data_IF_945066587250
#
_entry.id   IF_945066587250
#
_cell.length_a   1.000
_cell.length_b   1.000
_cell.length_c   1.000
_cell.angle_alpha   90.00
_cell.angle_beta   90.00
_cell.angle_gamma   90.00
#
_symmetry.space_group_name_H-M   'P 1'
#
loop_
_entity.id
_entity.type
_entity.pdbx_description
1 polymer ?
#
# COMPACT_ATOMS: atom_id res chain seq x y z
N UNK A 1 4.40 16.28 4.48
CA UNK A 1 5.80 16.46 3.89
C UNK A 1 6.77 15.62 4.64
N UNK A 2 6.59 16.18 6.10
CA UNK A 2 7.60 15.19 6.83
C UNK A 2 7.30 14.17 7.24
N UNK A 3 5.96 13.57 7.45
CA UNK A 3 5.80 12.21 7.41
C UNK A 3 5.92 11.04 6.19
N UNK A 4 6.54 11.61 4.91
CA UNK A 4 6.76 10.81 4.35
C UNK A 4 8.50 10.66 4.16
N UNK A 5 9.13 12.16 4.55
CA UNK A 5 10.73 12.03 4.28
C UNK A 5 11.09 10.95 5.61
N UNK A 6 10.44 10.70 6.86
CA UNK A 6 10.84 10.10 7.83
C UNK A 6 11.40 8.85 7.63
N UNK A 7 10.58 7.95 5.64
CA UNK A 7 10.87 7.03 5.25
C UNK A 7 12.48 6.93 4.68
N UNK A 8 12.63 7.92 4.43
CA UNK A 8 13.94 8.65 2.98
C UNK A 8 15.08 7.93 4.00
N UNK A 9 15.11 8.94 5.02
CA UNK A 9 16.40 9.03 6.18
C UNK A 9 16.52 8.50 7.46
N UNK A 10 17.19 8.22 8.12
CA UNK A 10 17.37 8.40 10.24
C UNK A 10 17.85 9.30 10.60
N UNK A 11 18.09 10.30 9.61
CA UNK A 11 18.72 11.73 10.76
C UNK A 11 17.46 12.03 10.44
N UNK A 12 16.72 13.03 11.83
CA UNK A 12 15.96 13.57 12.24
C UNK A 12 14.19 12.50 12.34
N UNK A 13 14.26 11.31 11.93
CA UNK A 13 13.57 10.66 12.12
C UNK A 13 13.22 10.42 13.82
N UNK A 14 12.38 11.34 14.28
CA UNK A 14 12.09 10.71 15.62
C UNK A 14 11.04 10.13 15.90
N UNK A 15 10.74 9.37 14.76
CA UNK A 15 9.82 8.19 14.81
C UNK A 15 10.46 7.03 15.30
N UNK A 16 11.57 6.98 14.73
CA UNK A 16 12.38 5.37 14.56
C UNK A 16 12.72 4.60 16.02
N UNK A 17 11.63 3.72 16.69
CA UNK A 17 11.97 2.91 17.59
C UNK A 17 13.52 1.93 17.51
N UNK A 18 12.85 1.01 16.69
CA UNK A 18 13.64 0.32 15.92
C UNK A 18 13.75 0.35 14.15
N UNK A 19 15.27 0.32 14.46
CA UNK A 19 15.72 0.92 12.82
C UNK A 19 16.63 0.17 12.24
N UNK A 20 16.41 -0.81 10.62
CA UNK A 20 17.34 -1.43 10.24
C UNK A 20 18.28 -0.66 9.20
N UNK A 21 19.51 -0.61 9.44
CA UNK A 21 20.23 0.59 8.66
C UNK A 21 20.72 -0.28 7.29
N UNK A 22 20.54 0.52 6.04
CA UNK A 22 21.22 -0.14 5.00
C UNK A 22 22.53 0.21 4.60
N UNK A 23 23.45 0.21 3.66
CA UNK A 23 24.76 0.44 3.02
C UNK A 23 24.45 0.78 1.64
N UNK A 24 24.82 1.95 1.45
CA UNK A 24 25.13 2.02 -0.68
C UNK A 24 26.29 1.94 -1.17
N UNK A 25 27.37 1.97 -0.20
CA UNK A 25 28.59 2.38 -0.72
C UNK A 25 29.38 0.92 -0.71
N UNK A 26 29.23 0.37 -0.49
CA UNK A 26 29.99 -1.71 -0.55
C UNK A 26 29.99 -2.83 -1.15
N UNK A 27 29.85 -2.80 -2.71
CA UNK A 27 28.99 -4.29 -3.05
C UNK A 27 30.20 -5.35 -2.40
N UNK A 28 29.73 -5.68 -1.45
CA UNK A 28 29.69 -7.23 -1.27
C UNK A 28 29.68 -8.18 -2.01
N UNK A 29 30.39 -8.55 -3.33
CA UNK A 29 30.03 -9.67 -4.48
C UNK A 29 29.97 -11.06 -3.92
N UNK A 30 30.59 -11.71 -3.07
CA UNK A 30 30.97 -12.67 -2.48
C UNK A 30 29.72 -13.44 -1.57
N UNK A 31 28.76 -12.32 -0.57
CA UNK A 31 27.66 -13.34 0.58
C UNK A 31 26.23 -12.26 0.04
N UNK A 32 25.39 -13.38 -0.18
CA UNK A 32 23.98 -13.26 -0.22
C UNK A 32 23.38 -12.07 0.87
N UNK A 33 24.33 -11.15 1.29
CA UNK A 33 23.67 -10.54 2.53
C UNK A 33 23.65 -9.08 1.61
N UNK A 34 22.18 -9.19 1.40
CA UNK A 34 21.98 -7.45 0.80
C UNK A 34 21.92 -6.03 1.79
N UNK A 35 23.24 -5.53 1.90
CA UNK A 35 23.48 -4.41 2.26
C UNK A 35 22.27 -3.33 1.64
N UNK A 36 21.77 -3.34 0.14
CA UNK A 36 20.81 -2.67 0.11
C UNK A 36 19.44 -2.76 0.21
N UNK A 37 18.46 -1.69 0.42
CA UNK A 37 17.41 -1.74 0.75
C UNK A 37 16.63 -1.61 -0.84
N UNK A 38 15.74 -2.78 -1.28
CA UNK A 38 15.22 -3.17 -2.76
C UNK A 38 13.97 -2.54 -2.49
N UNK A 39 13.67 -1.52 -1.85
CA UNK A 39 11.90 -1.18 -1.54
C UNK A 39 11.61 0.03 -2.68
N UNK A 40 12.84 0.54 -2.72
CA UNK A 40 12.65 1.84 -3.86
C UNK A 40 12.37 1.40 -5.40
N UNK A 41 13.07 0.24 -5.87
CA UNK A 41 13.07 -0.75 -6.78
C UNK A 41 11.66 -1.41 -7.42
N UNK A 42 11.42 -1.90 -5.65
CA UNK A 42 10.05 -2.88 -6.16
C UNK A 42 9.03 -1.84 -6.39
N UNK A 43 9.24 -0.58 -6.11
CA UNK A 43 7.88 0.35 -6.20
C UNK A 43 7.89 1.49 -7.36
N UNK A 44 9.06 1.47 -8.08
CA UNK A 44 9.35 2.35 -8.74
C UNK A 44 8.79 1.73 -10.36
N UNK A 45 8.48 2.66 -11.31
CA UNK A 45 8.16 2.19 -12.74
C UNK A 45 9.45 1.18 -13.99
N UNK A 46 8.71 0.62 -14.67
CA UNK A 46 9.94 -0.17 -15.40
C UNK A 46 10.69 0.86 -16.06
N UNK A 47 10.11 2.08 -16.94
CA UNK A 47 10.99 2.72 -17.93
C UNK A 47 11.29 3.70 -17.02
N UNK A 48 11.87 3.88 -15.53
CA UNK A 48 13.27 4.62 -15.05
C UNK A 48 13.84 3.71 -14.30
N UNK A 49 14.18 2.53 -14.52
CA UNK A 49 14.87 1.29 -14.00
C UNK A 49 14.20 0.85 -12.44
N UNK A 50 13.10 1.25 -12.48
CA UNK A 50 12.26 0.37 -10.77
C UNK A 50 11.92 -1.32 -11.65
N UNK A 51 11.07 -1.81 -10.75
CA UNK A 51 10.04 -2.93 -11.57
C UNK A 51 8.72 -3.29 -11.29
N UNK A 52 8.54 -1.93 -10.97
CA UNK A 52 6.93 -1.68 -10.97
C UNK A 52 6.10 -3.23 -10.50
N UNK A 53 7.24 -3.56 -9.79
CA UNK A 53 6.15 -5.25 -8.91
C UNK A 53 5.17 -5.26 -7.39
N UNK A 54 5.36 -4.13 -7.11
CA UNK A 54 4.70 -3.55 -5.52
C UNK A 54 3.25 -3.18 -6.51
N UNK A 55 1.71 -3.67 -6.63
CA UNK A 55 0.50 -3.09 -6.89
C UNK A 55 -0.15 -3.18 -5.85
N UNK A 56 -0.98 -1.74 -5.38
CA UNK A 56 -1.58 -1.97 -4.04
C UNK A 56 -3.08 -2.38 -4.65
N UNK A 57 -3.43 -3.03 -3.68
CA UNK A 57 -5.22 -3.52 -4.24
C UNK A 57 -6.03 -2.53 -4.30
N UNK A 58 -6.98 -2.56 -5.28
CA UNK A 58 -8.45 -1.48 -5.30
C UNK A 58 -8.65 -1.42 -3.90
N UNK A 59 -9.24 -2.67 -3.09
CA UNK A 59 -9.92 -2.66 -1.80
C UNK A 59 -9.02 -1.92 -0.86
N UNK A 60 -7.59 -1.87 -0.75
CA UNK A 60 -6.93 -0.71 -0.08
C UNK A 60 -7.09 0.88 -0.32
N UNK A 61 -6.74 1.01 -1.62
CA UNK A 61 -7.24 2.27 -2.24
C UNK A 61 -8.34 2.60 -1.91
N UNK A 62 -10.00 2.25 -2.08
CA UNK A 62 -11.22 2.60 -1.77
C UNK A 62 -11.34 2.58 -0.70
N UNK A 63 -10.87 2.13 0.66
CA UNK A 63 -10.60 2.19 1.98
C UNK A 63 -9.88 3.27 2.61
N UNK A 64 -9.01 3.58 1.85
CA UNK A 64 -8.36 5.00 2.78
C UNK A 64 -9.16 5.88 3.22
N UNK A 65 -9.36 7.09 4.17
CA UNK A 65 -9.99 7.57 4.23
C UNK A 65 -9.60 9.27 3.47
N UNK A 66 -11.60 9.76 3.42
CA UNK A 66 -11.99 10.91 2.83
C UNK A 66 -10.97 12.24 3.50
N UNK A 67 -10.88 13.64 3.09
CA UNK A 67 -10.10 14.69 3.45
C UNK A 67 -10.70 14.52 5.37
N UNK A 68 -11.87 14.44 5.50
CA UNK A 68 -12.14 14.59 7.00
C UNK A 68 -11.78 13.68 7.89
N UNK A 69 -11.09 12.73 7.25
CA UNK A 69 -10.62 11.61 8.21
C UNK A 69 -11.92 10.26 8.18
N UNK A 70 -12.92 10.12 7.60
CA UNK A 70 -13.43 9.34 7.71
C UNK A 70 -13.68 8.25 6.43
N UNK A 71 -14.39 7.10 6.53
CA UNK A 71 -14.37 6.58 5.63
C UNK A 71 -15.32 6.68 4.28
N UNK A 72 -15.09 6.39 2.86
CA UNK A 72 -15.89 7.10 2.11
C UNK A 72 -16.88 6.88 2.27
N UNK A 73 -17.69 5.41 2.68
CA UNK A 73 -18.73 5.48 2.90
C UNK A 73 -19.85 6.82 4.23
N UNK A 74 -18.95 7.25 4.79
CA UNK A 74 -19.02 7.75 6.21
C UNK A 74 -18.93 9.43 6.17
N UNK A 75 -18.26 9.63 5.18
CA UNK A 75 -17.48 11.24 4.83
C UNK A 75 -18.99 11.94 4.53
N UNK A 76 -18.46 13.71 4.31
CA UNK A 76 -19.39 14.05 4.00
C UNK A 76 -18.99 14.88 2.45
N UNK A 77 -17.86 14.17 1.74
CA UNK A 77 -17.00 14.10 0.43
C UNK A 77 -17.60 13.09 -0.32
N UNK A 78 -17.95 12.95 -1.36
CA UNK A 78 -18.24 12.20 -2.30
C UNK A 78 -17.04 11.25 -2.59
N UNK A 79 -17.07 9.93 -2.84
CA UNK A 79 -16.27 9.37 -3.48
C UNK A 79 -16.46 9.45 -4.94
N UNK A 80 -15.82 9.52 -5.91
CA UNK A 80 -15.52 9.48 -7.37
C UNK A 80 -14.98 8.34 -7.67
N UNK A 81 -15.88 7.22 -7.95
CA UNK A 81 -14.94 5.95 -8.36
C UNK A 81 -13.81 6.44 -9.54
N UNK A 82 -14.17 6.81 -10.72
CA UNK A 82 -13.43 7.49 -11.78
C UNK A 82 -11.96 8.47 -10.90
N UNK A 83 -12.70 9.20 -10.46
CA UNK A 83 -11.22 10.11 -9.39
C UNK A 83 -10.95 9.85 -8.33
N UNK A 84 -10.95 8.77 -7.84
CA UNK A 84 -10.59 8.20 -6.55
C UNK A 84 -9.57 8.69 -5.44
N UNK A 85 -9.13 9.55 -6.09
CA UNK A 85 -7.77 10.67 -5.95
C UNK A 85 -8.35 11.98 -5.11
N UNK A 86 -9.96 11.87 -5.55
CA UNK A 86 -9.91 13.17 -5.22
C UNK A 86 -10.57 13.26 -3.22
N UNK A 87 -10.34 14.38 -3.04
CA UNK A 87 -10.86 14.47 -1.42
C UNK A 87 -10.37 13.26 -0.25
N UNK A 88 -9.28 12.72 -0.59
CA UNK A 88 -8.36 12.27 0.39
C UNK A 88 -7.66 12.52 1.60
N UNK A 89 -7.61 11.89 2.47
CA UNK A 89 -6.81 11.79 3.65
C UNK A 89 -4.88 12.38 3.39
N UNK A 90 -4.28 13.12 3.57
CA UNK A 90 -3.07 13.08 3.31
C UNK A 90 -2.02 12.07 2.79
N UNK A 91 -2.59 11.48 3.65
CA UNK A 91 -1.54 10.21 3.89
C UNK A 91 -1.48 9.14 2.09
N UNK A 92 -2.79 9.63 1.75
CA UNK A 92 -3.32 8.83 0.46
C UNK A 92 -2.17 8.95 -0.88
N UNK A 93 -1.72 10.50 -1.03
CA UNK A 93 -0.68 11.01 -1.57
C UNK A 93 0.46 10.94 -1.86
N UNK A 94 0.63 10.12 -0.42
CA UNK A 94 2.33 9.57 -0.23
C UNK A 94 2.28 8.36 0.31
N UNK A 95 1.13 7.46 0.13
CA UNK A 95 0.92 5.96 -0.04
C UNK A 95 0.99 5.71 -1.24
N UNK A 96 0.28 5.58 -2.39
CA UNK A 96 -0.13 5.90 -3.50
C UNK A 96 0.52 7.00 -4.68
N UNK A 97 0.90 6.69 -6.16
CA UNK A 97 0.68 7.29 -7.32
C UNK A 97 0.00 6.82 -8.51
N UNK A 98 -0.38 8.05 -8.69
CA UNK A 98 -1.34 7.38 -9.89
C UNK A 98 -1.34 7.92 -11.34
N UNK A 99 -1.72 7.98 -12.16
CA UNK A 99 -1.54 9.17 -13.37
C UNK A 99 -1.91 10.38 -13.56
N UNK A 100 -1.01 11.24 -13.86
CA UNK A 100 -1.23 12.66 -13.45
C UNK A 100 -0.47 13.24 -12.00
N UNK A 101 0.09 12.49 -11.13
CA UNK A 101 1.31 12.93 -10.41
C UNK A 101 2.55 13.24 -10.54
N UNK A 102 3.42 14.01 -9.95
CA UNK A 102 4.65 14.25 -9.89
C UNK A 102 5.18 13.00 -9.25
N UNK A 103 6.54 12.00 -9.18
CA UNK A 103 6.80 11.27 -8.61
C UNK A 103 8.45 11.43 -9.23
N UNK A 104 8.83 12.47 -8.72
CA UNK A 104 10.56 13.16 -8.86
C UNK A 104 11.69 11.77 -8.14
N UNK A 105 12.56 12.01 -8.79
CA UNK A 105 14.07 11.50 -8.41
C UNK A 105 15.04 12.01 -8.79
N UNK A 106 16.42 11.81 -8.51
CA UNK A 106 17.56 12.33 -8.63
C UNK A 106 18.12 11.59 -9.73
N UNK A 107 18.05 12.05 -10.77
CA UNK A 107 19.08 11.82 -12.52
C UNK A 107 20.07 11.71 -12.45
N UNK A 108 20.94 13.01 -11.86
CA UNK A 108 22.27 13.29 -11.64
C UNK A 108 22.08 14.25 -12.95
N UNK A 109 23.21 14.36 -14.02
CA UNK A 109 23.57 14.79 -15.44
C UNK A 109 22.94 14.09 -16.64
N UNK A 110 21.80 13.04 -16.32
CA UNK A 110 21.33 11.81 -17.20
C UNK A 110 20.33 13.03 -18.47
N UNK A 111 20.59 13.15 -19.28
CA UNK A 111 19.19 13.91 -20.33
C UNK A 111 18.64 12.82 -20.67
N UNK A 112 17.13 12.72 -20.11
CA UNK A 112 16.38 11.92 -20.79
C UNK A 112 15.92 12.09 -22.55
N UNK A 113 15.91 13.20 -22.96
CA UNK A 113 15.65 13.80 -24.40
C UNK A 113 16.51 12.47 -25.30
N UNK A 114 17.44 12.33 -25.08
CA UNK A 114 18.42 11.10 -25.84
C UNK A 114 18.29 9.76 -26.56
N UNK A 115 18.33 9.50 -27.53
CA UNK A 115 18.08 8.20 -27.68
C UNK A 115 18.45 6.73 -27.29
N UNK A 116 19.28 7.03 -26.43
CA UNK A 116 19.60 6.13 -25.19
C UNK A 116 18.76 5.67 -24.53
N UNK A 117 17.78 6.62 -23.77
CA UNK A 117 17.00 6.85 -22.75
C UNK A 117 16.18 6.88 -23.40
N UNK A 118 15.48 6.41 -24.73
CA UNK A 118 13.78 6.66 -25.43
C UNK A 118 13.00 4.99 -24.93
N UNK A 119 13.89 4.41 -24.44
CA UNK A 119 13.64 2.75 -23.70
C UNK A 119 13.17 2.87 -22.47
N UNK A 120 13.98 3.85 -22.01
CA UNK A 120 13.97 4.05 -20.31
C UNK A 120 12.67 4.97 -20.25
N UNK A 121 12.41 6.12 -20.43
CA UNK A 121 11.78 7.37 -20.37
C UNK A 121 11.63 7.87 -21.54
N UNK A 122 9.77 8.38 -21.78
CA UNK A 122 9.51 8.82 -22.71
C UNK A 122 10.14 10.05 -23.27
N UNK A 123 10.01 10.46 -24.18
CA UNK A 123 10.67 12.04 -25.09
C UNK A 123 10.90 13.30 -24.31
N UNK A 124 9.29 12.84 -23.57
CA UNK A 124 8.91 14.37 -23.09
C UNK A 124 9.81 14.93 -22.02
N UNK A 125 10.18 14.03 -21.11
CA UNK A 125 10.84 13.95 -19.95
C UNK A 125 12.31 14.59 -20.03
N UNK A 126 12.83 15.37 -19.05
CA UNK A 126 14.11 16.15 -19.69
C UNK A 126 15.49 15.73 -18.38
N UNK A 127 14.79 15.12 -17.43
CA UNK A 127 14.87 14.63 -16.25
C UNK A 127 14.20 14.05 -15.22
N UNK A 128 14.88 13.43 -13.95
CA UNK A 128 14.04 13.19 -12.72
C UNK A 128 13.20 14.11 -12.27
N UNK A 129 13.79 15.31 -12.12
CA UNK A 129 13.41 16.25 -11.54
C UNK A 129 11.64 16.46 -12.13
N UNK A 130 11.50 16.63 -13.45
CA UNK A 130 10.45 16.89 -14.43
C UNK A 130 9.84 15.32 -14.61
N UNK A 131 10.05 14.25 -13.96
CA UNK A 131 8.74 12.86 -14.23
C UNK A 131 7.65 13.06 -13.53
N UNK A 132 7.11 12.95 -14.60
CA UNK A 132 5.35 12.92 -14.39
C UNK A 132 4.68 11.38 -14.29
N UNK A 133 3.88 10.73 -13.44
CA UNK A 133 3.47 9.71 -14.21
C UNK A 133 2.23 9.29 -14.83
N UNK A 134 2.12 8.79 -16.49
CA UNK A 134 0.99 8.89 -16.40
C UNK A 134 1.18 7.63 -17.35
N UNK A 135 0.68 6.52 -16.07
CA UNK A 135 0.56 5.13 -16.19
C UNK A 135 -0.76 4.35 -16.50
N UNK A 136 -1.26 4.95 -17.95
CA UNK A 136 -2.67 4.15 -18.13
C UNK A 136 -2.54 3.12 -18.96
N UNK A 137 -3.66 2.84 -19.90
CA UNK A 137 -4.18 1.72 -20.89
C UNK A 137 -4.96 2.04 -21.64
N UNK A 138 -4.66 0.81 -22.77
CA UNK A 138 -5.79 1.33 -23.92
C UNK A 138 -6.33 -0.49 -24.05
N UNK A 139 -7.24 -1.05 -24.42
CA UNK A 139 -7.82 -2.25 -25.11
C UNK A 139 -8.13 -1.92 -26.50
N UNK A 140 -7.51 -3.29 -27.38
CA UNK A 140 -7.78 -2.94 -29.09
C UNK A 140 -9.38 -4.22 -29.17
N UNK A 141 -10.20 -4.54 -28.52
CA UNK A 141 -11.14 -4.58 -28.56
C UNK A 141 -12.47 -4.56 -26.82
N UNK A 142 -13.43 -4.25 -27.35
CA UNK A 142 -14.81 -4.05 -26.35
C UNK A 142 -14.36 -5.53 -25.33
N UNK A 143 -14.30 -6.51 -26.27
CA UNK A 143 -14.20 -8.27 -25.33
C UNK A 143 -13.41 -8.06 -24.22
N UNK A 144 -11.95 -7.19 -24.72
CA UNK A 144 -10.95 -7.29 -23.98
C UNK A 144 -11.23 -6.58 -22.64
N UNK A 145 -11.35 -5.15 -22.95
CA UNK A 145 -11.89 -4.14 -22.25
C UNK A 145 -12.92 -4.85 -20.64
N UNK A 146 -14.22 -5.13 -21.26
CA UNK A 146 -14.96 -5.80 -20.57
C UNK A 146 -15.02 -7.47 -19.60
N UNK A 147 -13.21 -7.59 -20.42
CA UNK A 147 -12.84 -9.01 -19.30
C UNK A 147 -11.99 -8.35 -18.03
N UNK A 148 -12.72 -8.54 -16.69
CA UNK A 148 -11.67 -8.61 -15.63
C UNK A 148 -10.48 -9.18 -15.42
N UNK A 149 -10.15 -10.49 -16.72
CA UNK A 149 -8.87 -10.89 -16.23
C UNK A 149 -7.79 -10.15 -17.02
N UNK A 150 -8.33 -9.27 -18.35
CA UNK A 150 -7.68 -9.29 -19.60
C UNK A 150 -7.17 -7.57 -18.68
N UNK A 151 -5.46 -7.30 -19.03
CA UNK A 151 -5.13 -6.34 -18.98
C UNK A 151 -4.79 -5.64 -20.60
N UNK A 152 -5.03 -4.16 -20.15
CA UNK A 152 -4.42 -3.18 -21.27
C UNK A 152 -3.56 -2.82 -21.96
N UNK A 153 -3.05 -2.72 -22.79
CA UNK A 153 -1.35 -2.48 -23.26
C UNK A 153 -1.19 -1.14 -22.63
N UNK A 154 -0.14 -0.93 -22.62
CA UNK A 154 0.58 0.01 -21.10
C UNK A 154 0.95 1.29 -21.89
N UNK A 155 0.63 2.72 -21.47
CA UNK A 155 1.53 3.79 -22.09
C UNK A 155 3.06 4.06 -21.34
N UNK A 156 3.61 5.02 -21.78
CA UNK A 156 4.89 5.17 -21.83
C UNK A 156 5.63 4.31 -21.44
N UNK A 157 5.78 3.03 -22.50
CA UNK A 157 6.21 2.00 -22.33
C UNK A 157 7.02 1.17 -20.63
N UNK A 158 5.81 1.36 -20.30
CA UNK A 158 5.92 0.31 -18.67
C UNK A 158 5.71 -0.48 -18.61
N UNK A 159 5.90 -1.06 -19.80
CA UNK A 159 6.23 -2.95 -20.24
C UNK A 159 4.66 -3.51 -19.39
N UNK A 160 4.49 -4.67 -19.16
CA UNK A 160 3.22 -5.41 -18.59
C UNK A 160 2.73 -5.27 -17.46
N UNK A 161 3.49 -4.69 -16.89
CA UNK A 161 3.11 -4.87 -15.18
C UNK A 161 2.34 -3.98 -14.51
N UNK A 162 2.50 -2.93 -14.56
CA UNK A 162 1.30 -1.63 -14.22
C UNK A 162 0.79 -0.90 -14.99
N UNK A 163 -0.31 -0.55 -15.20
CA UNK A 163 -1.08 0.44 -16.07
C UNK A 163 -2.17 1.15 -15.00
N UNK A 164 -1.99 1.52 -13.71
CA UNK A 164 -2.92 1.94 -12.79
C UNK A 164 -1.91 2.99 -11.95
N UNK A 165 -1.99 1.96 -10.66
CA UNK A 165 -1.62 2.66 -9.08
C UNK A 165 -0.31 2.08 -9.07
N UNK A 166 0.96 2.86 -8.44
CA UNK A 166 1.70 2.27 -7.72
C UNK A 166 1.87 2.61 -6.18
N UNK A 167 2.51 1.73 -5.63
CA UNK A 167 2.54 2.20 -4.28
C UNK A 167 3.65 3.20 -4.23
N UNK A 168 3.73 4.39 -3.50
CA UNK A 168 4.47 5.41 -3.55
C UNK A 168 5.30 5.58 -1.93
N UNK A 169 4.47 4.65 -0.89
CA UNK A 169 5.09 5.14 0.61
C UNK A 169 6.10 4.08 0.69
N UNK A 170 7.33 5.26 1.31
CA UNK A 170 8.83 4.97 1.52
C UNK A 170 9.91 5.14 0.34
N UNK A 171 9.08 5.31 -0.74
CA UNK A 171 9.69 6.40 -1.85
C UNK A 171 10.32 7.84 -1.60
N UNK A 172 12.00 7.89 -1.89
CA UNK A 172 12.39 9.48 -1.58
C UNK A 172 12.30 10.03 -3.20
N UNK A 173 11.38 11.01 -3.00
CA UNK A 173 10.89 11.78 -4.25
C UNK A 173 11.16 13.02 -4.13
N UNK A 174 12.55 13.37 -3.20
CA UNK A 174 12.83 14.43 -3.36
C UNK A 174 14.42 14.33 -4.44
N UNK A 175 14.55 15.14 -5.17
CA UNK A 175 15.26 14.75 -6.60
C UNK A 175 16.90 15.63 -5.64
N UNK A 176 16.61 16.12 -4.52
CA UNK A 176 18.17 16.57 -3.92
C UNK A 176 18.81 15.68 -3.46
N UNK A 177 17.90 14.80 -2.64
CA UNK A 177 17.99 14.11 -1.33
C UNK A 177 18.44 12.40 -1.80
N UNK A 178 17.05 12.23 -3.07
CA UNK A 178 17.15 10.61 -3.35
C UNK A 178 18.55 9.90 -4.01
N UNK A 179 18.43 8.92 -4.29
CA UNK A 179 19.80 8.19 -5.13
C UNK A 179 19.67 8.75 -6.38
N UNK A 180 21.02 9.02 -7.05
CA UNK A 180 20.93 9.28 -8.47
C UNK A 180 20.55 7.76 -8.87
N UNK A 181 20.00 7.51 -9.81
CA UNK A 181 19.55 6.22 -10.79
C UNK A 181 20.59 5.84 -11.67
N UNK A 182 21.63 6.60 -11.63
CA UNK A 182 22.15 7.07 -13.08
C UNK A 182 23.71 6.50 -12.71
N UNK A 183 23.81 7.27 -11.33
CA UNK A 183 25.30 7.77 -10.63
C UNK A 183 26.88 6.70 -11.54
N UNK A 184 26.53 5.67 -11.38
CA UNK A 184 27.67 4.96 -12.21
C UNK A 184 27.93 3.85 -13.14
N UNK A 185 27.71 4.53 -14.52
CA UNK A 185 28.07 4.24 -15.70
C UNK A 185 30.11 3.45 -16.37
N UNK A 186 30.34 3.79 -14.78
CA UNK A 186 32.29 2.90 -14.90
C UNK A 186 32.42 1.66 -14.64
N UNK A 187 31.14 1.17 -13.78
CA UNK A 187 31.33 -0.38 -13.36
C UNK A 187 30.60 -1.25 -14.18
N UNK A 188 29.82 -0.88 -14.84
CA UNK A 188 28.43 -1.91 -15.01
C UNK A 188 27.31 -2.01 -14.42
N UNK A 189 27.77 -1.20 -13.38
CA UNK A 189 26.48 -2.11 -12.13
C UNK A 189 25.42 -0.14 -12.65
N UNK A 190 24.40 -0.67 -13.49
CA UNK A 190 23.25 0.45 -14.07
C UNK A 190 22.18 0.17 -12.63
N UNK A 191 22.42 0.26 -11.52
CA UNK A 191 21.66 0.00 -10.52
C UNK A 191 20.66 0.85 -10.04
N UNK A 192 20.14 2.14 -9.80
CA UNK A 192 20.25 3.07 -8.76
C UNK A 192 19.37 3.16 -8.15
N UNK A 193 18.31 2.20 -8.15
CA UNK A 193 16.69 2.45 -7.46
C UNK A 193 17.68 1.02 -6.42
N UNK A 194 18.09 0.32 -6.88
CA UNK A 194 18.16 -1.41 -6.34
C UNK A 194 19.65 -1.23 -5.22
N UNK A 195 20.23 0.60 -4.82
CA UNK A 195 21.43 0.65 -3.83
C UNK A 195 20.75 2.12 -3.36
N UNK A 196 19.51 1.63 -2.90
CA UNK A 196 18.93 2.21 -1.64
C UNK A 196 19.47 2.02 -0.22
N UNK A 197 20.18 3.36 0.68
CA UNK A 197 20.39 3.18 1.62
C UNK A 197 19.44 3.42 2.47
N UNK A 198 18.26 4.07 2.40
CA UNK A 198 16.80 4.10 2.81
C UNK A 198 16.73 3.29 4.05
N UNK A 199 16.31 3.88 5.24
CA UNK A 199 16.83 2.93 6.48
C UNK A 199 15.46 2.00 6.09
N UNK A 200 14.45 1.05 7.01
CA UNK A 200 13.81 0.45 7.67
C UNK A 200 13.34 0.25 8.85
N UNK A 201 12.17 0.67 9.09
CA UNK A 201 11.91 1.29 10.28
C UNK A 201 10.38 -0.10 10.86
N UNK A 202 11.55 -0.50 11.42
CA UNK A 202 11.06 -1.89 12.62
C UNK A 202 9.63 -1.76 13.31
N UNK A 203 10.32 -0.63 13.97
CA UNK A 203 9.14 -0.39 14.90
C UNK A 203 9.01 1.00 14.97
N UNK A 204 7.92 1.74 14.68
CA UNK A 204 8.38 3.38 14.82
C UNK A 204 7.11 3.63 16.05
N UNK A 205 7.23 5.27 16.74
CA UNK A 205 6.45 5.72 17.64
C UNK A 205 4.97 5.09 16.83
N UNK A 206 4.50 5.52 16.10
CA UNK A 206 3.01 5.59 15.88
C UNK A 206 2.49 4.06 15.72
N UNK A 207 3.34 3.24 15.82
CA UNK A 207 2.99 1.94 15.96
C UNK A 207 2.88 1.30 17.59
N UNK A 208 3.86 2.36 18.40
CA UNK A 208 4.18 2.19 19.67
C UNK A 208 2.39 2.81 20.51
N UNK A 209 1.91 4.27 19.40
CA UNK A 209 0.83 4.50 20.20
C UNK A 209 -0.55 3.21 19.93
N UNK A 210 -0.49 3.05 18.55
CA UNK A 210 -1.19 2.17 18.05
C UNK A 210 -1.76 1.07 18.85
N UNK A 211 -0.42 0.49 19.41
CA UNK A 211 -0.54 -0.80 20.58
C UNK A 211 -1.04 -0.31 21.73
N UNK A 212 -0.27 0.72 22.29
CA UNK A 212 -1.02 1.30 23.89
C UNK A 212 -2.82 1.86 23.48
N UNK A 213 -2.95 2.10 22.39
CA UNK A 213 -4.22 1.80 21.86
C UNK A 213 -5.04 1.09 22.04
N UNK A 214 -4.43 -0.12 21.20
CA UNK A 214 -5.29 -1.02 21.83
C UNK A 214 -5.47 -1.84 23.23
N UNK A 215 -4.07 -1.88 23.48
CA UNK A 215 -4.11 -2.38 25.14
C UNK A 215 -4.84 -2.01 26.04
N UNK A 216 -4.96 -0.51 25.88
CA UNK A 216 -5.87 0.09 26.63
C UNK A 216 -7.49 0.07 26.79
N UNK A 217 -7.63 -0.18 25.51
CA UNK A 217 -9.44 -0.53 25.04
C UNK A 217 -9.63 -1.79 25.31
N UNK A 218 -8.29 -2.95 25.49
CA UNK A 218 -8.52 -4.56 26.05
C UNK A 218 -8.64 -4.56 27.46
N UNK A 219 -7.68 -3.43 28.25
CA UNK A 219 -7.67 -3.48 29.60
C UNK A 219 -8.99 -2.84 29.75
N UNK A 220 -9.85 -1.99 28.87
CA UNK A 220 -10.97 -1.17 29.01
C UNK A 220 -11.12 0.06 31.09
N UNK A 221 -12.48 0.09 31.04
CA UNK A 221 -12.53 0.94 32.33
C UNK A 221 -11.74 2.37 32.76
N UNK A 222 -10.35 2.11 33.28
CA UNK A 222 -10.33 3.78 33.49
C UNK A 222 -9.31 3.96 32.54
N UNK A 223 -8.46 3.21 31.54
CA UNK A 223 -7.71 3.11 30.47
C UNK A 223 -8.38 3.35 29.34
N UNK A 224 -9.57 3.18 29.15
CA UNK A 224 -10.38 3.83 27.77
C UNK A 224 -10.23 5.07 27.48
N UNK A 225 -9.89 5.95 28.38
CA UNK A 225 -9.42 7.53 27.92
C UNK A 225 -8.13 7.60 27.41
N UNK A 226 -6.59 6.51 27.70
CA UNK A 226 -5.64 6.50 27.54
C UNK A 226 -5.75 6.16 25.90
N UNK A 227 -6.56 5.21 25.35
CA UNK A 227 -6.29 4.35 24.58
C UNK A 227 -7.23 5.48 23.55
N UNK A 228 -8.68 6.33 24.29
CA UNK A 228 -8.71 7.28 22.95
C UNK A 228 -7.43 8.47 22.27
N UNK A 229 -7.04 8.78 23.82
CA UNK A 229 -5.50 10.00 23.53
C UNK A 229 -4.93 9.35 22.18
N UNK A 230 -4.30 7.97 22.84
CA UNK A 230 -3.48 7.88 22.01
C UNK A 230 -3.63 7.58 20.48
N UNK A 231 -5.19 7.18 20.23
CA UNK A 231 -5.78 6.87 19.00
C UNK A 231 -5.21 8.50 17.94
N UNK A 232 -6.06 9.44 18.99
CA UNK A 232 -6.02 11.07 18.20
C UNK A 232 -4.73 11.27 18.38
N UNK A 233 -3.88 11.09 18.88
CA UNK A 233 -2.48 11.54 19.03
C UNK A 233 -2.01 10.79 17.48
N UNK A 234 -1.84 10.10 16.99
CA UNK A 234 -1.44 9.40 15.20
C UNK A 234 -2.47 9.96 14.58
N UNK A 235 -3.45 10.42 14.38
CA UNK A 235 -4.33 11.34 13.87
C UNK A 235 -4.23 12.35 14.00
N UNK A 236 -4.03 13.44 14.94
CA UNK A 236 -3.49 14.63 15.22
C UNK A 236 -2.14 14.91 14.31
N UNK A 237 -0.84 14.17 13.93
CA UNK A 237 0.02 14.35 13.22
C UNK A 237 -0.32 14.38 11.71
N UNK A 238 -1.31 14.15 11.21
CA UNK A 238 -1.80 13.87 9.50
C UNK A 238 -2.93 15.34 9.47
N UNK A 239 -2.82 16.01 10.39
CA UNK A 239 -3.36 17.24 10.05
C UNK A 239 -4.87 17.42 11.16
N UNK A 240 -5.65 15.98 11.06
CA UNK A 240 -6.90 16.25 12.13
C UNK A 240 -7.03 16.88 13.31
N UNK A 241 -8.04 17.67 13.62
CA UNK A 241 -7.97 17.80 14.81
C UNK A 241 -9.22 18.04 15.48
N UNK A 242 -8.90 18.25 17.11
CA UNK A 242 -10.38 18.67 18.06
C UNK A 242 -11.44 18.63 17.27
N UNK A 243 -11.68 20.03 16.00
CA UNK A 243 -12.73 20.52 15.88
C UNK A 243 -13.92 19.75 15.03
N UNK A 244 -13.18 18.31 14.36
CA UNK A 244 -13.68 17.59 13.53
C UNK A 244 -13.86 16.01 14.70
N UNK A 245 -13.07 16.41 15.73
CA UNK A 245 -13.09 14.97 16.56
C UNK A 245 -11.93 13.94 15.54
N UNK A 246 -10.88 14.76 15.32
CA UNK A 246 -10.19 13.98 14.43
C UNK A 246 -10.42 12.91 13.67
N UNK A 247 -12.11 13.42 13.15
CA UNK A 247 -12.14 12.47 11.98
C UNK A 247 -13.01 11.28 12.61
N UNK A 248 -13.58 11.37 13.95
CA UNK A 248 -13.49 9.79 14.82
C UNK A 248 -14.91 9.90 14.68
N UNK A 249 -15.49 8.68 14.94
CA UNK A 249 -16.68 8.63 15.99
C UNK A 249 -17.24 8.98 17.12
N UNK A 250 -18.11 10.38 18.07
CA UNK A 250 -17.72 10.55 18.97
C UNK A 250 -17.79 9.17 20.11
N UNK A 251 -18.47 8.21 19.58
CA UNK A 251 -19.16 7.01 20.08
C UNK A 251 -17.82 6.42 20.48
N UNK A 252 -16.58 6.71 20.46
CA UNK A 252 -15.12 6.23 20.84
C UNK A 252 -15.03 6.34 22.24
N UNK A 253 -15.55 7.50 22.77
CA UNK A 253 -15.19 8.34 23.93
C UNK A 253 -16.06 7.02 25.40
N UNK A 254 -17.05 6.69 24.77
CA UNK A 254 -17.50 5.45 25.67
C UNK A 254 -18.25 4.33 25.43
N UNK A 255 -18.19 3.84 23.84
CA UNK A 255 -17.88 2.48 23.47
C UNK A 255 -16.55 2.22 23.26
N UNK A 256 -16.80 0.44 23.75
CA UNK A 256 -15.38 0.39 23.74
C UNK A 256 -15.13 -0.64 22.14
N UNK A 257 -16.21 -1.05 21.90
CA UNK A 257 -16.41 -2.01 20.45
C UNK A 257 -15.56 -0.91 19.31
N UNK A 258 -16.67 0.50 19.50
CA UNK A 258 -16.11 1.38 18.32
C UNK A 258 -14.55 1.89 18.35
N UNK A 259 -14.29 2.27 19.76
CA UNK A 259 -12.84 2.40 19.85
C UNK A 259 -11.47 1.52 19.39
N UNK A 260 -12.12 0.04 19.04
CA UNK A 260 -11.34 -1.12 18.92
C UNK A 260 -11.29 -1.33 17.36
N UNK A 261 -12.81 -1.14 16.96
CA UNK A 261 -13.01 -0.60 15.00
C UNK A 261 -12.12 0.73 14.77
N UNK A 262 -11.74 1.90 15.24
CA UNK A 262 -10.97 2.79 14.62
C UNK A 262 -9.70 2.21 15.22
N UNK A 263 -9.39 1.96 16.18
CA UNK A 263 -7.87 1.80 16.20
C UNK A 263 -7.47 0.66 15.32
N UNK A 264 -8.76 -0.34 15.09
CA UNK A 264 -8.05 -1.58 13.75
C UNK A 264 -7.69 -0.77 12.54
N UNK A 265 -8.82 0.20 12.23
CA UNK A 265 -9.14 0.83 10.67
C UNK A 265 -7.55 1.74 10.87
N UNK A 266 -7.22 2.58 11.97
CA UNK A 266 -6.06 3.84 11.94
C UNK A 266 -4.76 2.56 11.56
N UNK A 267 -4.79 1.41 12.10
CA UNK A 267 -3.87 0.67 11.92
C UNK A 267 -3.42 -0.23 10.30
N UNK A 268 -4.84 0.12 9.54
CA UNK A 268 -4.55 -0.70 8.91
C UNK A 268 -4.35 0.54 7.70
N UNK A 269 -4.69 1.51 7.73
CA UNK A 269 -4.15 2.95 7.42
C UNK A 269 -3.04 3.40 7.08
N UNK A 270 -2.16 3.97 8.51
CA UNK A 270 -1.85 4.22 9.21
C UNK A 270 -0.08 3.20 8.89
N UNK A 271 -0.28 1.85 9.10
CA UNK A 271 0.96 1.09 8.71
C UNK A 271 1.32 0.16 7.45
N UNK A 272 0.20 0.89 6.60
CA UNK A 272 0.08 0.09 5.30
C UNK A 272 1.63 0.00 4.36
N UNK A 273 1.52 -1.49 4.17
CA UNK A 273 3.02 -1.33 3.28
C UNK A 273 4.19 -1.46 4.27
N UNK A 274 3.69 -1.73 5.43
CA UNK A 274 4.69 -1.51 6.81
C UNK A 274 5.37 -2.97 6.94
N UNK A 275 4.53 -4.11 6.94
CA UNK A 275 4.69 -5.36 6.68
C UNK A 275 3.73 -5.91 7.80
N UNK A 276 2.91 -4.79 8.21
CA UNK A 276 2.09 -5.31 10.12
C UNK A 276 0.82 -5.61 9.41
N UNK A 277 0.19 -6.05 8.70
CA UNK A 277 -0.75 -6.28 8.22
C UNK A 277 -1.15 -8.05 8.59
N UNK A 278 -0.05 -8.63 7.91
CA UNK A 278 -0.06 -10.29 8.12
C UNK A 278 -0.45 -10.47 9.30
N UNK A 279 0.92 -9.93 10.50
CA UNK A 279 0.47 -10.25 11.74
C UNK A 279 -0.35 -9.56 12.64
N UNK A 280 -0.90 -8.46 11.99
CA UNK A 280 -2.38 -7.93 13.10
C UNK A 280 -3.52 -9.00 12.76
N UNK A 281 -3.74 -9.35 10.93
CA UNK A 281 -4.54 -10.50 10.71
C UNK A 281 -4.94 -12.19 11.58
N UNK A 282 -3.09 -12.41 11.32
CA UNK A 282 -2.94 -13.79 12.57
C UNK A 282 -3.38 -13.42 13.96
N UNK A 283 -2.94 -12.24 14.09
CA UNK A 283 -3.19 -12.09 15.94
C UNK A 283 -4.59 -11.82 16.11
N UNK A 284 -5.35 -11.43 15.60
CA UNK A 284 -6.09 -11.38 15.56
C UNK A 284 -7.62 -12.22 15.59
N UNK A 285 -6.63 -13.24 14.34
CA UNK A 285 -7.73 -14.46 13.70
C UNK A 285 -8.36 -14.21 13.00
N UNK A 286 -8.39 -12.84 11.96
CA UNK A 286 -9.33 -12.22 10.64
C UNK A 286 -9.21 -12.71 9.50
N UNK A 287 -8.13 -13.78 9.15
CA UNK A 287 -8.34 -14.37 8.16
C UNK A 287 -9.58 -15.18 7.01
N UNK A 288 -10.23 -16.03 8.13
CA UNK A 288 -11.43 -16.70 8.02
C UNK A 288 -12.50 -16.03 8.33
N UNK A 289 -12.33 -14.30 8.87
CA UNK A 289 -12.98 -13.72 9.04
C UNK A 289 -14.32 -14.22 10.61
N UNK A 290 -13.28 -15.00 11.25
CA UNK A 290 -13.17 -15.55 12.74
C UNK A 290 -14.45 -16.75 12.16
N UNK A 291 -14.77 -17.72 11.04
CA UNK A 291 -15.15 -18.67 11.11
C UNK A 291 -14.44 -20.13 11.81
N UNK A 292 -13.12 -19.55 11.36
CA UNK A 292 -12.21 -20.72 12.09
C UNK A 292 -12.37 -20.48 13.89
N UNK A 293 -12.63 -19.70 14.52
CA UNK A 293 -13.30 -19.83 15.91
C UNK A 293 -13.75 -20.75 16.67
N UNK A 294 -14.66 -21.40 15.58
CA UNK A 294 -15.72 -22.05 16.04
C UNK A 294 -14.99 -23.31 16.70
N UNK A 295 -13.87 -23.81 16.01
CA UNK A 295 -12.66 -24.87 16.48
C UNK A 295 -11.80 -24.63 17.48
N UNK A 296 -11.94 -23.26 18.26
CA UNK A 296 -10.91 -23.14 18.54
C UNK A 296 -11.34 -22.59 20.31
N UNK A 297 -11.13 -22.28 20.88
CA UNK A 297 -11.71 -22.21 22.38
C UNK A 297 -12.71 -21.02 22.37
N UNK A 298 -13.82 -20.96 22.64
CA UNK A 298 -14.64 -19.45 22.60
C UNK A 298 -13.84 -18.61 23.79
N UNK A 299 -13.26 -18.92 24.62
CA UNK A 299 -12.63 -18.49 25.36
C UNK A 299 -11.94 -16.94 24.82
N UNK A 300 -11.38 -17.29 23.99
CA UNK A 300 -10.26 -16.62 23.44
C UNK A 300 -11.03 -15.30 22.77
N UNK A 301 -11.15 -14.18 23.79
CA UNK A 301 -11.91 -12.88 23.62
C UNK A 301 -11.10 -11.96 22.28
N UNK A 302 -10.45 -12.50 21.65
CA UNK A 302 -9.60 -11.59 20.34
C UNK A 302 -11.00 -11.22 19.16
N UNK A 303 -11.90 -12.03 19.31
CA UNK A 303 -12.94 -11.35 18.87
C UNK A 303 -14.39 -11.31 19.90
N UNK A 304 -14.08 -11.10 20.88
CA UNK A 304 -15.42 -10.95 21.98
C UNK A 304 -15.68 -9.55 21.75
N UNK A 305 -15.34 -8.52 20.58
CA UNK A 305 -16.00 -7.27 20.66
C UNK A 305 -17.42 -7.74 19.61
N UNK A 306 -17.67 -8.73 19.27
CA UNK A 306 -19.29 -8.89 18.66
C UNK A 306 -19.12 -9.20 16.84
N UNK A 307 -18.35 -9.73 16.72
CA UNK A 307 -18.82 -9.84 15.43
C UNK A 307 -17.70 -10.65 14.70
N UNK A 308 -17.65 -10.63 13.46
CA UNK A 308 -16.93 -10.93 12.21
C UNK A 308 -15.98 -9.55 11.90
N UNK A 309 -15.03 -9.48 12.51
CA UNK A 309 -13.85 -8.38 12.59
C UNK A 309 -13.33 -7.66 11.24
N UNK A 310 -12.97 -8.80 9.96
CA UNK A 310 -13.01 -8.61 9.05
C UNK A 310 -13.79 -7.55 8.41
N UNK A 311 -14.60 -7.10 8.69
CA UNK A 311 -15.72 -6.00 8.52
C UNK A 311 -15.21 -4.70 8.74
N UNK A 312 -14.29 -4.72 9.91
CA UNK A 312 -13.82 -3.44 10.37
C UNK A 312 -13.29 -2.93 9.47
N UNK A 313 -12.07 -3.99 8.90
CA UNK A 313 -11.04 -3.68 8.34
C UNK A 313 -10.94 -3.25 6.55
N UNK A 314 -12.52 -3.40 6.13
CA UNK A 314 -12.88 -3.60 5.09
C UNK A 314 -12.27 -4.71 3.67
N UNK A 315 -11.63 -5.68 4.68
CA UNK A 315 -11.01 -6.76 4.23
C UNK A 315 -12.30 -8.09 4.00
N UNK A 316 -12.58 -8.31 2.50
CA UNK A 316 -13.17 -9.60 2.88
C UNK A 316 -12.56 -10.74 3.28
N UNK A 317 -12.52 -11.93 3.99
CA UNK A 317 -12.24 -13.14 4.51
C UNK A 317 -11.40 -13.46 3.09
N UNK A 318 -10.22 -14.03 3.73
CA UNK A 318 -9.30 -14.65 2.42
C UNK A 318 -10.46 -15.91 2.14
N UNK A 319 -11.12 -16.52 3.13
CA UNK A 319 -11.82 -17.91 2.59
C UNK A 319 -13.18 -17.88 1.88
N UNK A 320 -13.63 -16.68 1.48
CA UNK A 320 -14.56 -16.39 1.01
C UNK A 320 -14.92 -15.97 -0.25
N UNK A 321 -13.08 -16.40 -0.52
CA UNK A 321 -12.78 -16.77 -2.00
C UNK A 321 -13.22 -15.21 -2.81
N UNK A 322 -13.00 -14.36 -2.27
CA UNK A 322 -12.90 -12.71 -2.85
C UNK A 322 -11.85 -12.54 -3.60
N UNK A 323 -12.09 -12.40 -4.66
CA UNK A 323 -11.05 -11.97 -5.92
C UNK A 323 -10.09 -10.60 -5.07
N UNK A 324 -9.08 -9.95 -5.18
CA UNK A 324 -8.58 -9.17 -5.03
C UNK A 324 -8.29 -8.43 -6.41
N UNK A 325 -8.55 -7.37 -6.48
CA UNK A 325 -8.35 -6.11 -7.55
C UNK A 325 -7.86 -5.27 -7.85
N UNK A 326 -7.10 -5.02 -8.55
CA UNK A 326 -5.70 -3.77 -9.11
C UNK A 326 -6.65 -2.83 -9.60
N UNK A 327 -6.39 -1.58 -9.24
CA UNK A 327 -6.98 -0.65 -10.23
C UNK A 327 -6.29 -0.35 -11.56
N UNK A 328 -6.57 -0.35 -13.01
CA UNK A 328 -6.30 0.17 -14.50
C UNK A 328 -7.11 1.37 -14.65
N UNK A 329 -6.56 2.34 -15.35
CA UNK A 329 -6.62 3.78 -15.17
C UNK A 329 -6.51 2.87 -16.90
N UNK A 330 -7.93 3.16 -18.03
CA UNK A 330 -7.77 2.98 -19.21
C UNK A 330 -8.15 4.54 -19.71
N UNK A 331 -8.19 4.35 -21.04
CA UNK A 331 -8.80 5.14 -22.25
C UNK A 331 -9.82 4.64 -22.75
N UNK A 332 -11.25 4.76 -23.07
CA UNK A 332 -12.45 4.33 -23.58
C UNK A 332 -12.26 3.97 -25.14
N UNK A 333 -11.57 5.16 -25.62
CA UNK A 333 -11.20 4.88 -26.80
C UNK A 333 -10.62 3.40 -27.05
N UNK A 334 -11.19 2.48 -27.94
CA UNK A 334 -10.63 1.37 -28.47
C UNK A 334 -8.98 1.74 -29.57
N UNK A 335 -7.41 1.65 -28.95
CA UNK A 335 -6.99 1.91 -30.02
C UNK A 335 -6.90 0.71 -30.76
N UNK A 336 -5.93 0.81 -31.98
CA UNK A 336 -5.98 0.23 -33.14
C UNK A 336 -5.07 -0.66 -32.56
N UNK A 337 -5.41 -2.31 -32.62
CA UNK A 337 -5.15 -3.15 -32.11
C UNK A 337 -3.49 -4.16 -32.57
N UNK A 338 -3.69 -3.19 -34.07
CA UNK A 338 -2.06 -3.18 -34.92
C UNK A 338 -1.03 -2.81 -34.75
N UNK A 339 -1.05 -2.05 -34.01
CA UNK A 339 0.45 -1.20 -33.93
C UNK A 339 1.01 -1.03 -32.13
N UNK A 340 -0.08 -1.21 -30.79
CA UNK A 340 -0.04 -1.13 -29.72
C UNK A 340 0.83 0.20 -29.29
N UNK A 341 0.23 1.70 -30.44
CA UNK A 341 0.45 2.92 -30.72
C UNK A 341 0.00 3.27 -29.31
N UNK A 342 0.19 4.28 -28.48
CA UNK A 342 -0.56 5.03 -27.26
C UNK A 342 -1.32 5.79 -28.04
N UNK A 343 -2.87 6.05 -27.82
CA UNK A 343 -3.90 6.50 -28.32
C UNK A 343 -3.89 7.90 -27.95
N UNK A 344 -3.12 8.72 -27.06
CA UNK A 344 -2.81 9.62 -26.53
C UNK A 344 -1.32 10.21 -26.71
N UNK A 345 -0.41 9.86 -27.49
CA UNK A 345 0.71 10.08 -27.68
C UNK A 345 0.51 11.81 -28.16
N UNK A 346 -0.33 12.17 -29.08
CA UNK A 346 0.31 13.36 -29.26
C UNK A 346 -1.33 14.53 -28.64
N UNK A 347 -1.55 13.93 -27.84
CA UNK A 347 -2.59 14.96 -26.87
C UNK A 347 -1.46 15.16 -25.45
N UNK A 348 -1.68 17.06 -25.44
CA UNK A 348 -1.15 17.56 -24.74
C UNK A 348 -1.01 17.47 -22.97
N UNK A 349 -0.54 16.53 -22.32
CA UNK A 349 -0.96 16.52 -20.88
C UNK A 349 -0.96 17.79 -19.90
N UNK A 350 -1.71 17.29 -19.22
CA UNK A 350 -2.06 18.47 -18.27
C UNK A 350 -1.11 18.45 -17.48
N UNK A 351 -0.48 19.25 -16.28
CA UNK A 351 1.13 19.87 -15.46
C UNK A 351 0.17 18.67 -14.76
N UNK A 352 1.54 18.08 -14.11
CA UNK A 352 1.02 16.85 -12.78
C UNK A 352 0.42 17.40 -11.70
N UNK A 353 0.12 16.96 -10.78
CA UNK A 353 -0.59 17.43 -9.18
C UNK A 353 0.97 16.88 -8.35
N UNK A 354 1.55 18.04 -7.78
CA UNK A 354 1.99 17.93 -6.84
C UNK A 354 1.81 17.47 -5.31
N UNK A 355 2.47 17.02 -4.34
CA UNK A 355 1.94 16.70 -3.46
C UNK A 355 1.82 17.56 -2.44
N UNK A 356 2.16 18.97 -2.53
CA UNK A 356 1.88 20.00 -1.89
C UNK A 356 0.80 20.98 -1.88
N UNK A 357 -0.29 20.64 -3.29
CA UNK A 357 -1.85 20.99 -3.41
C UNK A 357 -2.31 20.22 -2.68
N UNK A 358 -3.90 21.32 -2.45
CA UNK A 358 -4.98 20.94 -2.01
C UNK A 358 -5.69 19.56 -3.08
N UNK A 359 -5.45 18.51 -3.08
CA UNK A 359 -6.23 17.89 -4.14
C UNK A 359 -7.86 17.34 -3.89
N UNK A 360 -8.59 18.61 -4.05
CA UNK A 360 -9.84 18.27 -3.65
C UNK A 360 -10.75 19.53 -3.99
N UNK A 361 -12.19 19.57 -3.13
CA UNK A 361 -13.17 20.51 -3.74
C UNK A 361 -13.34 21.73 -2.20
N UNK A 362 -13.75 22.65 -2.57
CA UNK A 362 -14.03 23.43 -1.66
C UNK A 362 -15.28 23.03 -0.76
N UNK A 363 -15.42 23.83 -0.05
CA UNK A 363 -16.59 23.54 0.76
C UNK A 363 -18.12 23.39 0.21
N UNK A 364 -18.77 23.46 -0.75
CA UNK A 364 -19.22 23.79 -1.43
C UNK A 364 -19.66 22.23 -2.15
N UNK A 365 -18.47 21.10 -2.21
CA UNK A 365 -18.29 20.12 -2.61
C UNK A 365 -18.03 19.81 -3.67
N UNK A 366 -18.25 20.94 -4.86
CA UNK A 366 -18.16 20.78 -6.23
C UNK A 366 -16.88 21.51 -6.63
N UNK A 367 -16.77 22.72 -6.05
CA UNK A 367 -15.86 23.92 -6.61
C UNK A 367 -14.05 23.15 -6.60
N UNK A 368 -13.50 23.23 -7.46
CA UNK A 368 -12.14 22.65 -7.33
C UNK A 368 -11.16 24.00 -7.95
N UNK A 369 -10.80 24.52 -6.60
CA UNK A 369 -10.08 26.41 -6.88
C UNK A 369 -8.88 26.05 -7.48
N UNK A 370 -8.07 24.82 -7.14
CA UNK A 370 -6.94 24.58 -7.77
C UNK A 370 -6.69 24.49 -9.52
N UNK A 371 -6.02 25.16 -10.27
CA UNK A 371 -6.32 25.60 -11.51
C UNK A 371 -5.41 23.98 -12.08
N UNK A 372 -4.48 23.31 -11.61
CA UNK A 372 -3.48 21.90 -12.03
C UNK A 372 -4.95 21.09 -11.43
N UNK A 373 -5.32 21.03 -10.29
CA UNK A 373 -6.49 20.11 -10.26
C UNK A 373 -7.00 19.90 -10.83
N UNK A 374 -8.09 21.10 -11.22
CA UNK A 374 -9.46 21.29 -12.23
C UNK A 374 -8.57 20.43 -13.52
N UNK A 375 -7.35 20.98 -14.25
CA UNK A 375 -6.90 20.15 -15.40
C UNK A 375 -7.17 19.11 -15.19
N UNK A 376 -6.50 18.23 -13.96
CA UNK A 376 -6.26 16.85 -14.23
C UNK A 376 -7.74 16.27 -14.07
N UNK A 377 -8.04 16.72 -13.61
CA UNK A 377 -9.57 16.22 -13.55
C UNK A 377 -10.74 16.20 -14.81
N UNK A 378 -10.37 17.30 -15.39
CA UNK A 378 -11.00 17.21 -16.66
C UNK A 378 -10.42 16.42 -17.81
N UNK A 379 -9.02 15.99 -17.40
CA UNK A 379 -8.72 15.38 -18.48
C UNK A 379 -8.68 13.88 -17.94
N UNK A 380 -8.90 13.25 -16.72
CA UNK A 380 -9.82 12.46 -16.33
C UNK A 380 -11.03 11.82 -16.84
N UNK A 381 -11.70 13.12 -16.89
CA UNK A 381 -13.36 13.34 -17.38
C UNK A 381 -13.14 13.13 -18.78
N UNK A 382 -12.45 13.36 -19.51
CA UNK A 382 -12.66 13.01 -20.92
C UNK A 382 -11.70 11.79 -22.00
N UNK A 383 -10.53 11.52 -20.99
CA UNK A 383 -9.91 10.44 -21.32
C UNK A 383 -10.12 9.30 -20.58
N UNK A 384 -9.97 8.83 -19.41
CA UNK A 384 -10.08 8.11 -18.69
C UNK A 384 -11.05 7.44 -17.56
N UNK A 385 -11.16 6.18 -17.95
CA UNK A 385 -11.88 5.54 -17.02
C UNK A 385 -11.31 4.39 -16.26
N UNK A 386 -12.13 3.76 -15.33
CA UNK A 386 -11.15 3.32 -13.82
C UNK A 386 -12.10 1.62 -14.14
N UNK A 387 -10.92 0.56 -14.18
CA UNK A 387 -11.62 -0.78 -13.98
C UNK A 387 -11.04 -1.87 -13.23
N UNK A 388 -11.64 -2.22 -12.36
CA UNK A 388 -11.14 -3.02 -11.32
C UNK A 388 -10.74 -4.60 -11.90
N UNK A 389 -9.53 -5.15 -11.87
CA UNK A 389 -8.95 -6.20 -12.75
C UNK A 389 -8.44 -7.39 -11.69
N UNK A 390 -8.47 -8.53 -11.83
CA UNK A 390 -8.04 -9.67 -10.70
C UNK A 390 -6.73 -9.13 -11.04
N UNK A 391 -6.28 -9.19 -9.64
CA UNK A 391 -4.55 -8.99 -9.66
C UNK A 391 -3.95 -10.42 -10.09
N UNK A 392 -4.72 -11.24 -10.34
CA UNK A 392 -3.33 -12.35 -11.25
C UNK A 392 -4.44 -12.91 -12.21
N UNK A 393 -4.62 -11.67 -13.31
CA UNK A 393 -4.97 -11.89 -14.43
C UNK A 393 -4.38 -12.95 -15.53
N UNK A 394 -3.31 -13.61 -14.94
CA UNK A 394 -3.04 -14.66 -15.76
C UNK A 394 -2.79 -16.12 -15.30
N UNK A 395 -3.50 -16.37 -13.76
CA UNK A 395 -3.03 -17.57 -12.87
C UNK A 395 -4.47 -17.74 -12.94
N UNK A 396 -5.29 -18.84 -13.05
CA UNK A 396 -5.90 -19.15 -12.83
C UNK A 396 -6.39 -19.30 -11.39
N UNK A 397 -7.54 -18.68 -10.86
CA UNK A 397 -8.38 -18.49 -9.88
C UNK A 397 -7.61 -18.63 -8.38
N UNK A 398 -6.26 -18.78 -8.25
CA UNK A 398 -5.32 -18.90 -6.54
C UNK A 398 -6.43 -18.20 -5.35
N UNK A 399 -7.57 -18.38 -5.27
CA UNK A 399 -8.07 -18.27 -3.98
C UNK A 399 -7.32 -18.65 -3.10
N UNK A 400 -6.99 -17.53 -2.07
CA UNK A 400 -6.30 -18.00 -1.05
C UNK A 400 -7.63 -18.91 -0.26
N UNK A 401 -7.15 -19.93 0.32
CA UNK A 401 -7.95 -20.70 0.99
C UNK A 401 -6.86 -20.90 2.23
N UNK A 402 -7.78 -20.07 3.26
CA UNK A 402 -6.81 -19.92 4.84
C UNK A 402 -7.58 -21.23 5.45
N UNK A 403 -6.74 -21.64 5.72
CA UNK A 403 -7.13 -22.63 7.05
C UNK A 403 -7.14 -22.47 8.54
N UNK A 404 -7.66 -22.98 9.85
CA UNK A 404 -7.64 -22.55 11.44
C UNK A 404 -6.27 -22.66 11.93
N UNK A 405 -5.31 -24.14 11.22
CA UNK A 405 -4.14 -24.12 11.17
C UNK A 405 -2.95 -23.07 11.13
N UNK A 406 -3.07 -22.50 10.11
CA UNK A 406 -2.38 -20.76 9.67
C UNK A 406 -2.30 -19.98 10.69
N UNK A 407 -3.20 -19.66 11.54
CA UNK A 407 -2.43 -18.78 12.34
C UNK A 407 -1.56 -19.00 13.84
N UNK A 408 -1.41 -20.64 13.77
CA UNK A 408 -0.12 -21.17 14.14
C UNK A 408 0.58 -21.60 13.52
N UNK A 409 2.26 -21.35 13.22
CA UNK A 409 3.14 -22.08 12.84
C UNK A 409 3.44 -23.63 13.17
N UNK A 410 3.28 -24.61 12.56
CA UNK A 410 3.92 -25.81 12.94
C UNK A 410 5.36 -25.64 12.96
N UNK A 411 5.97 -26.54 13.81
CA UNK A 411 7.30 -26.95 13.66
C UNK A 411 8.18 -27.38 12.54
N UNK A 412 9.08 -27.03 12.21
CA UNK A 412 9.52 -28.17 11.16
C UNK A 412 9.84 -29.53 11.60
N UNK A 413 9.58 -30.24 9.61
CA UNK A 413 10.29 -31.78 10.47
C UNK A 413 11.33 -31.71 10.92
N UNK A 414 12.52 -31.57 10.02
CA UNK A 414 14.15 -31.40 11.01
C UNK A 414 14.01 -30.79 12.73
N UNK A 415 13.28 -30.16 13.06
CA UNK A 415 13.51 -29.84 13.95
C UNK A 415 12.45 -31.11 15.15
N UNK A 416 11.31 -31.39 14.82
CA UNK A 416 11.07 -32.83 15.29
C UNK A 416 12.11 -33.79 15.39
N UNK A 417 12.55 -34.03 14.32
CA UNK A 417 13.61 -35.46 14.26
C UNK A 417 14.80 -35.24 14.80
N UNK A 418 15.59 -33.70 14.98
CA UNK A 418 16.25 -33.37 16.17
C UNK A 418 16.12 -34.21 17.64
N UNK A 419 15.02 -33.55 18.23
CA UNK A 419 14.37 -33.36 19.44
C UNK A 419 12.86 -34.07 19.63
N UNK A 420 12.76 -35.38 19.82
CA UNK A 420 11.65 -36.59 19.55
C UNK A 420 10.61 -36.08 20.88
N UNK A 421 11.25 -34.96 22.23
CA UNK A 421 10.44 -34.37 22.87
C UNK A 421 9.23 -33.29 22.23
N UNK A 422 9.79 -32.74 21.33
CA UNK A 422 8.71 -31.56 20.48
C UNK A 422 7.39 -32.07 20.10
N UNK A 423 6.51 -31.95 20.42
CA UNK A 423 4.97 -32.47 20.31
C UNK A 423 4.47 -30.98 18.95
N UNK A 424 4.39 -31.46 17.75
CA UNK A 424 3.95 -30.55 17.16
C UNK A 424 2.31 -30.19 17.90
N UNK A 425 2.29 -28.80 16.81
CA UNK A 425 1.05 -27.75 16.65
C UNK A 425 -0.15 -28.22 16.33
N UNK A 426 -1.55 -28.87 16.94
CA UNK A 426 -2.37 -29.18 16.20
C UNK A 426 -2.65 -28.58 14.84
N UNK A 427 -3.46 -29.38 13.69
CA UNK A 427 -3.59 -29.34 12.57
C UNK A 427 -1.82 -29.22 11.60
N UNK A 428 -1.13 -29.36 11.72
CA UNK A 428 0.13 -30.29 11.55
C UNK A 428 0.48 -31.53 11.74
N UNK A 429 0.98 -32.32 10.66
CA UNK A 429 1.72 -33.66 10.79
C UNK A 429 2.51 -33.65 11.84
N UNK A 430 2.26 -34.66 12.64
CA UNK A 430 3.73 -34.63 13.65
C UNK A 430 4.70 -35.93 13.15
N UNK A 431 5.95 -35.18 12.76
CA UNK A 431 6.77 -36.74 11.99
C UNK A 431 7.54 -36.97 13.00
N UNK A 432 7.57 -36.88 14.40
CA UNK A 432 7.95 -37.33 15.35
C UNK A 432 7.46 -38.48 16.15
N UNK A 433 5.80 -38.41 16.29
CA UNK A 433 5.29 -38.66 17.34
C UNK A 433 3.91 -40.08 15.98
N UNK A 434 3.97 -39.37 15.00
CA UNK A 434 3.12 -40.10 13.79
C UNK A 434 1.85 -38.87 14.07
N UNK A 435 0.53 -39.34 12.62
CA UNK A 435 -0.66 -38.47 13.08
C UNK A 435 -0.34 -37.16 12.92
N UNK A 436 -1.52 -36.39 13.52
CA UNK A 436 -1.44 -34.89 13.59
C UNK A 436 -0.99 -34.34 15.09
N UNK A 437 -0.53 -33.44 14.94
CA UNK A 437 0.01 -32.64 16.16
C UNK A 437 -1.11 -32.45 16.73
N UNK A 438 -0.74 -32.23 18.68
CA UNK A 438 -1.51 -32.35 19.63
C UNK A 438 -1.41 -31.32 20.27
N UNK A 439 0.01 -30.85 20.50
CA UNK A 439 0.30 -29.40 21.30
C UNK A 439 -0.99 -28.27 21.04
N UNK A 440 -1.61 -28.01 21.03
CA UNK A 440 -2.80 -26.49 21.14
C UNK A 440 -2.04 -25.74 22.38
N UNK A 441 -0.90 -24.23 21.35
CA UNK A 441 -1.22 -23.44 21.70
C UNK A 441 -2.02 -22.29 22.43
N UNK A 442 -3.67 -23.00 22.23
CA UNK A 442 -4.39 -21.86 23.38
C UNK A 442 -4.70 -22.29 24.20
N UNK A 443 -4.35 -24.18 24.58
CA UNK A 443 -4.72 -24.36 25.79
C UNK A 443 -4.63 -23.62 27.38
N UNK A 444 -5.72 -23.26 28.11
CA UNK A 444 -4.54 -23.24 29.36
C UNK A 444 -4.04 -24.34 30.04
#
# INVERSE_FOLDING_TARGET
KKWAQMFATYTGADEGVFITLYNNISPVASQNVHKYNLWEQGIRPGNINGSGGKTPTSELIDLFPMADGKKPTESEYDYHHNKFFMNRDPRFYRTFAFPGVEWQFNSGDVDFSGETMVNLCPSRYKSGNDYELWNYCWYATEAERDDANKSGFAADMLGTKNRGIYVRKRSNDDPTSSLNVFSDKSSGDQQGFRRSAAPYMEIRYAEVLLNLAESACGAGGSYHAEGVKALKAVRGRVGYTESNNYGLDAAIETDRAKLFEAILYERQIELAFEGKRAYDMRRWMLFDGGVGQGNLNPSWALTGFGGNTCNYLGVTSMNDRGKRHRIEVYIDDLGSAADSSDPLKDVERPAALTLNEKIGTEADGTTIANATVKAVCDFYDTYFKRKDISVDGNVVDVNPVFQPRYYFLGLRQSAQQTNATLYQTIGWEDYSHGGMGTFDPLAE
#
